data_IF_022222431652
#
_entry.id   IF_022222431652
#
_cell.length_a   1.000
_cell.length_b   1.000
_cell.length_c   1.000
_cell.angle_alpha   90.00
_cell.angle_beta   90.00
_cell.angle_gamma   90.00
#
_symmetry.space_group_name_H-M   'P 1'
#
loop_
_entity.id
_entity.type
_entity.pdbx_description
1 polymer ?
#
# COMPACT_ATOMS: atom_id res chain seq x y z
N UNK A 1 32.38 18.85 3.09
CA UNK A 1 30.71 17.99 2.61
C UNK A 1 30.68 16.33 2.64
N UNK A 2 31.29 16.10 2.15
CA UNK A 2 31.72 14.30 2.18
C UNK A 2 31.83 13.64 3.15
N UNK A 3 32.31 13.92 4.21
CA UNK A 3 32.23 13.50 5.78
C UNK A 3 30.91 13.17 6.50
N UNK A 4 30.06 14.23 5.94
CA UNK A 4 28.59 14.82 6.34
C UNK A 4 27.44 13.77 5.60
N UNK A 5 27.48 13.41 4.64
CA UNK A 5 26.77 12.41 3.42
C UNK A 5 27.54 10.74 3.74
N UNK A 6 28.17 10.73 4.05
CA UNK A 6 29.47 9.28 4.78
C UNK A 6 28.22 8.97 5.74
N UNK A 7 28.25 9.73 6.70
CA UNK A 7 27.88 9.78 8.50
C UNK A 7 26.29 9.07 7.85
N UNK A 8 25.78 10.32 7.14
CA UNK A 8 23.82 10.43 6.95
C UNK A 8 23.51 9.08 6.49
N UNK A 9 24.33 8.52 5.46
CA UNK A 9 24.15 7.35 4.26
C UNK A 9 24.46 6.08 5.44
N UNK A 10 25.60 6.29 6.27
CA UNK A 10 25.96 4.93 7.40
C UNK A 10 24.35 5.06 8.29
N UNK A 11 23.63 6.15 8.51
CA UNK A 11 23.47 6.12 10.11
C UNK A 11 21.54 5.32 9.51
N UNK A 12 21.33 5.99 8.07
CA UNK A 12 19.91 5.53 7.24
C UNK A 12 19.93 4.21 6.95
N UNK A 13 20.78 3.56 6.77
CA UNK A 13 21.29 2.24 6.82
C UNK A 13 20.94 1.13 7.88
N UNK A 14 21.73 1.80 8.86
CA UNK A 14 21.90 1.31 10.29
C UNK A 14 20.16 1.19 10.78
N UNK A 15 19.66 2.46 10.41
CA UNK A 15 17.96 2.56 10.82
C UNK A 15 17.03 1.46 10.07
N UNK A 16 17.09 1.43 8.59
CA UNK A 16 16.58 1.00 7.45
C UNK A 16 16.64 -0.30 8.21
N UNK A 17 18.49 -1.21 8.44
CA UNK A 17 18.86 -2.67 8.77
C UNK A 17 17.79 -2.41 10.37
N UNK A 18 18.34 -2.09 11.04
CA UNK A 18 17.15 -2.34 12.38
C UNK A 18 15.43 -2.38 12.32
N UNK A 19 14.98 -1.57 11.23
CA UNK A 19 13.41 -1.63 11.42
C UNK A 19 13.20 -2.87 10.49
N UNK A 20 13.94 -3.14 9.64
CA UNK A 20 13.72 -4.14 8.19
C UNK A 20 12.51 -4.62 8.01
N UNK A 21 12.56 -5.75 9.37
CA UNK A 21 11.37 -6.75 9.37
C UNK A 21 10.46 -5.99 10.28
N UNK A 22 10.24 -4.63 10.56
CA UNK A 22 9.16 -4.07 11.16
C UNK A 22 8.35 -3.86 9.94
N UNK A 23 8.96 -2.85 8.90
CA UNK A 23 8.67 -1.64 7.75
C UNK A 23 8.14 -2.56 6.96
N UNK A 24 8.67 -4.03 6.46
CA UNK A 24 8.40 -5.29 5.79
C UNK A 24 7.58 -5.98 5.59
N UNK A 25 7.33 -6.43 7.23
CA UNK A 25 6.32 -7.56 7.36
C UNK A 25 5.04 -6.70 7.98
N UNK A 26 5.14 -6.29 9.40
CA UNK A 26 4.44 -6.12 10.05
C UNK A 26 3.63 -4.52 9.72
N UNK A 27 4.39 -3.44 9.50
CA UNK A 27 4.08 -2.31 9.19
C UNK A 27 3.14 -2.10 7.29
N UNK A 28 3.48 -3.53 7.04
CA UNK A 28 3.43 -3.81 5.26
C UNK A 28 1.97 -3.58 5.17
N UNK A 29 0.56 -4.09 6.01
CA UNK A 29 -0.58 -3.27 6.01
C UNK A 29 -1.06 -2.84 7.65
N UNK A 30 -2.03 -1.47 7.40
CA UNK A 30 -2.22 -1.41 9.08
C UNK A 30 -3.30 -0.19 7.80
N UNK A 31 -4.14 0.36 9.18
CA UNK A 31 -4.98 1.63 9.00
C UNK A 31 -4.75 3.20 8.09
N UNK A 32 -3.38 2.84 8.16
CA UNK A 32 -2.80 4.07 7.90
C UNK A 32 -1.61 4.09 6.67
N UNK A 33 -1.08 3.06 6.61
CA UNK A 33 -0.04 2.46 5.25
C UNK A 33 -0.57 1.32 4.97
N UNK A 34 -0.14 0.97 3.21
CA UNK A 34 -0.15 -0.47 3.10
C UNK A 34 -0.85 -0.50 1.33
N UNK A 35 -0.80 -1.44 0.70
CA UNK A 35 -1.06 -2.33 -0.83
C UNK A 35 -2.16 -1.05 -1.20
N UNK A 36 -2.88 -0.71 -0.16
CA UNK A 36 -4.58 -0.56 -0.50
C UNK A 36 -4.68 0.87 -0.33
N UNK A 37 -3.89 1.51 0.30
CA UNK A 37 -3.71 3.38 0.67
C UNK A 37 -2.75 3.41 -0.87
N UNK A 38 -1.68 2.53 -1.18
CA UNK A 38 -0.29 3.27 -2.17
C UNK A 38 -0.72 2.96 -3.81
N UNK A 39 -1.75 2.36 -3.69
CA UNK A 39 -2.20 2.11 -5.11
C UNK A 39 -3.17 3.53 -5.21
N UNK A 40 -4.01 4.34 -4.22
CA UNK A 40 -4.78 5.63 -4.54
C UNK A 40 -3.93 6.67 -4.76
N UNK A 41 -2.63 6.17 -3.34
CA UNK A 41 -2.05 7.89 -3.19
C UNK A 41 -1.13 8.00 -4.76
N UNK A 42 -0.69 6.84 -5.47
CA UNK A 42 0.27 6.74 -6.37
C UNK A 42 -0.45 7.69 -7.37
N UNK A 43 -1.79 6.74 -7.94
CA UNK A 43 -2.81 7.11 -9.19
C UNK A 43 -3.32 8.85 -8.67
N UNK A 44 -3.80 8.77 -7.55
CA UNK A 44 -5.00 10.28 -7.53
C UNK A 44 -3.51 11.60 -7.14
N UNK A 45 -2.35 11.50 -6.32
CA UNK A 45 -1.67 12.69 -5.97
C UNK A 45 -0.45 12.58 -6.59
N UNK A 46 0.39 11.13 -7.60
CA UNK A 46 1.78 10.97 -7.95
C UNK A 46 1.56 10.96 -9.29
N UNK A 47 0.58 10.41 -9.60
CA UNK A 47 0.38 10.96 -11.32
C UNK A 47 -0.55 12.02 -12.10
N UNK A 48 -0.43 13.21 -12.18
CA UNK A 48 -1.28 14.04 -12.81
C UNK A 48 -1.20 13.84 -14.32
N UNK A 49 -1.87 13.46 -15.21
CA UNK A 49 -1.77 13.03 -16.27
C UNK A 49 -1.80 14.24 -17.39
N UNK A 50 -1.17 14.72 -18.41
CA UNK A 50 -1.43 15.70 -19.39
C UNK A 50 -0.91 15.60 -20.65
N UNK A 51 -0.09 14.11 -20.96
CA UNK A 51 -0.35 13.42 -22.32
C UNK A 51 -0.27 12.09 -22.76
N UNK A 52 -1.46 11.90 -23.68
CA UNK A 52 -1.96 9.91 -23.65
C UNK A 52 -0.80 9.39 -22.84
N UNK A 53 0.34 9.62 -23.05
CA UNK A 53 0.97 8.83 -22.16
C UNK A 53 0.78 8.76 -21.12
N UNK A 54 0.76 9.63 -20.37
CA UNK A 54 0.50 9.83 -18.94
C UNK A 54 -0.81 9.39 -18.54
N UNK A 55 -1.89 8.86 -19.36
CA UNK A 55 -2.93 8.32 -19.23
C UNK A 55 -2.63 6.71 -19.55
N UNK A 56 -1.67 5.90 -20.56
CA UNK A 56 -1.20 4.29 -20.67
C UNK A 56 -0.45 4.59 -19.37
N UNK A 57 0.10 5.67 -18.85
CA UNK A 57 0.98 4.88 -17.79
C UNK A 57 0.06 4.95 -16.53
N UNK A 58 -1.28 5.10 -16.20
CA UNK A 58 -1.78 4.68 -14.97
C UNK A 58 -3.06 3.56 -15.49
N UNK A 59 -2.75 3.41 -16.67
CA UNK A 59 -3.97 2.37 -17.02
C UNK A 59 -2.55 1.46 -16.91
N UNK A 60 -1.80 0.94 -17.47
CA UNK A 60 -0.77 0.43 -16.87
C UNK A 60 -0.26 0.10 -15.74
N UNK A 61 -0.63 0.75 -14.94
CA UNK A 61 -0.32 0.52 -13.28
C UNK A 61 -1.50 -0.24 -12.87
N UNK A 62 -3.00 0.08 -13.22
CA UNK A 62 -3.96 -0.53 -12.74
C UNK A 62 -3.67 -1.98 -13.20
N UNK A 63 -3.88 -2.34 -14.29
CA UNK A 63 -3.01 -3.21 -14.95
C UNK A 63 -2.21 -4.18 -13.94
N UNK A 64 -1.11 -4.02 -13.78
CA UNK A 64 -0.12 -4.37 -12.89
C UNK A 64 -0.53 -5.05 -11.51
N UNK A 65 -2.44 -4.52 -10.82
CA UNK A 65 -2.56 -4.42 -9.75
C UNK A 65 -2.73 -5.83 -9.31
N UNK A 66 -2.98 -6.85 -10.01
CA UNK A 66 -3.32 -8.04 -9.45
C UNK A 66 -1.87 -8.73 -9.39
N UNK A 67 -0.78 -8.80 -10.02
CA UNK A 67 0.89 -8.84 -9.92
C UNK A 67 1.18 -8.14 -8.22
N UNK A 68 0.70 -7.30 -8.10
CA UNK A 68 0.98 -6.51 -6.99
C UNK A 68 0.40 -6.74 -6.16
N UNK A 69 -0.91 -7.37 -5.48
CA UNK A 69 -1.72 -8.09 -4.57
C UNK A 69 -0.90 -9.33 -4.01
N UNK A 70 -0.47 -10.16 -5.46
CA UNK A 70 -0.31 -11.85 -4.90
C UNK A 70 1.23 -10.96 -4.46
N UNK A 71 1.91 -10.80 -4.87
CA UNK A 71 3.52 -10.09 -4.32
C UNK A 71 2.98 -10.00 -2.94
N UNK A 72 2.29 -8.93 -2.66
CA UNK A 72 1.91 -8.47 -1.25
C UNK A 72 1.36 -9.02 -0.15
N UNK A 73 0.64 -10.47 -0.63
CA UNK A 73 -0.13 -11.72 0.00
C UNK A 73 0.84 -12.60 0.45
N UNK A 74 1.95 -12.60 -0.39
CA UNK A 74 3.13 -13.51 -0.52
C UNK A 74 3.94 -13.09 0.90
N UNK A 75 4.23 -11.48 0.77
CA UNK A 75 5.24 -11.30 2.00
C UNK A 75 4.16 -10.98 3.41
N UNK A 76 2.68 -10.90 2.98
CA UNK A 76 2.51 -10.92 4.32
C UNK A 76 1.80 -12.95 4.89
N UNK A 77 1.88 -14.01 4.32
CA UNK A 77 2.38 -15.34 4.31
C UNK A 77 3.71 -15.03 5.39
N UNK A 78 4.50 -14.28 4.96
CA UNK A 78 6.28 -14.59 5.14
C UNK A 78 5.86 -13.82 6.59
N UNK A 79 5.65 -13.08 6.61
CA UNK A 79 5.05 -12.11 8.11
C UNK A 79 4.07 -13.05 9.13
N UNK A 80 2.91 -13.84 8.41
CA UNK A 80 2.37 -15.10 9.66
C UNK A 80 3.67 -15.58 10.13
N UNK A 81 4.52 -16.57 9.03
CA UNK A 81 5.19 -17.21 9.51
C UNK A 81 6.39 -16.90 10.40
N UNK A 82 6.51 -15.83 10.37
CA UNK A 82 7.41 -14.88 11.47
C UNK A 82 6.74 -14.31 12.73
N UNK A 83 5.56 -14.58 12.91
CA UNK A 83 4.67 -13.93 13.66
C UNK A 83 4.66 -12.39 14.08
N UNK A 84 4.87 -12.09 12.85
CA UNK A 84 4.93 -10.36 12.77
C UNK A 84 3.34 -9.55 12.11
N UNK A 85 2.42 -10.47 12.61
CA UNK A 85 0.82 -10.08 12.13
C UNK A 85 0.54 -8.68 12.84
N UNK A 86 -0.68 -8.00 12.29
CA UNK A 86 -1.36 -7.25 12.92
C UNK A 86 -2.15 -7.48 14.28
N UNK A 87 -2.71 -6.34 14.80
CA UNK A 87 -3.54 -7.12 15.45
C UNK A 87 -4.93 -7.31 15.03
N UNK A 88 -5.73 -7.78 15.42
CA UNK A 88 -7.53 -8.15 15.16
C UNK A 88 -8.09 -6.94 15.00
N UNK A 89 -7.98 -5.72 15.75
CA UNK A 89 -8.22 -4.46 15.40
C UNK A 89 -8.00 -4.31 14.49
N UNK A 90 -6.65 -3.34 13.77
CA UNK A 90 -6.22 -3.36 12.55
C UNK A 90 -6.85 -3.89 11.61
N UNK A 91 -6.31 -5.20 11.22
CA UNK A 91 -6.88 -6.24 10.26
C UNK A 91 -8.68 -5.99 10.35
N UNK A 92 -9.57 -5.89 11.12
CA UNK A 92 -10.77 -5.25 10.75
C UNK A 92 -10.88 -4.02 10.07
N UNK A 93 -10.33 -2.83 10.60
CA UNK A 93 -10.31 -1.52 10.23
C UNK A 93 -9.47 -1.44 8.70
N UNK A 94 -8.74 -2.17 8.48
CA UNK A 94 -7.80 -2.39 7.08
C UNK A 94 -9.01 -2.94 6.21
N UNK A 95 -10.20 -4.29 6.49
CA UNK A 95 -10.89 -5.19 5.49
C UNK A 95 -11.91 -4.16 5.33
N UNK A 96 -12.68 -3.37 6.43
CA UNK A 96 -13.47 -1.93 6.31
C UNK A 96 -13.25 -0.75 5.24
N UNK A 97 -11.68 -1.04 5.40
CA UNK A 97 -11.47 0.11 3.94
C UNK A 97 -11.35 -0.84 2.28
N UNK A 98 -10.55 -1.90 2.63
CA UNK A 98 -10.91 -2.63 1.30
C UNK A 98 -12.18 -2.67 0.94
N UNK A 99 -13.48 -2.98 1.72
CA UNK A 99 -14.53 -3.16 1.35
C UNK A 99 -15.11 -2.20 0.89
N UNK A 100 -15.17 -0.83 1.49
CA UNK A 100 -15.54 0.72 0.66
C UNK A 100 -14.51 1.19 -0.21
N UNK A 101 -13.17 0.62 -0.85
CA UNK A 101 -12.70 0.82 -1.97
C UNK A 101 -13.71 0.06 -2.95
N UNK A 102 -13.40 -1.25 -2.84
CA UNK A 102 -14.37 -2.08 -3.61
C UNK A 102 -15.62 -1.03 -4.10
N UNK A 103 -16.89 -0.77 -2.78
CA UNK A 103 -18.08 -0.48 -2.70
C UNK A 103 -18.23 1.11 -3.84
N UNK A 104 -16.79 1.75 -4.05
CA UNK A 104 -17.13 3.04 -4.56
C UNK A 104 -17.50 2.91 -6.30
N UNK A 105 -18.04 4.26 -6.14
CA UNK A 105 -18.53 4.77 -7.89
C UNK A 105 -17.65 5.04 -8.39
N UNK A 106 -17.79 4.24 -9.69
CA UNK A 106 -16.49 4.40 -10.74
C UNK A 106 -16.39 5.38 -11.41
N UNK A 107 -18.36 6.59 -10.89
CA UNK A 107 -17.62 7.80 -11.93
C UNK A 107 -17.09 9.16 -10.43
N UNK A 108 -16.71 8.56 -9.42
CA UNK A 108 -16.07 9.18 -8.34
C UNK A 108 -15.14 8.86 -8.14
N UNK A 109 -14.88 7.33 -7.78
CA UNK A 109 -13.56 7.00 -7.29
C UNK A 109 -12.14 7.98 -7.76
N UNK A 110 -11.37 7.93 -6.84
CA UNK A 110 -9.76 8.92 -7.36
C UNK A 110 -9.25 7.81 -8.75
N UNK A 111 -9.32 6.71 -8.54
CA UNK A 111 -8.87 6.21 -9.42
C UNK A 111 -9.03 6.21 -11.13
N UNK A 112 -10.46 6.64 -11.28
CA UNK A 112 -10.60 7.08 -12.52
C UNK A 112 -10.72 8.03 -13.13
N UNK A 113 -10.81 9.62 -12.29
CA UNK A 113 -11.34 10.77 -11.49
C UNK A 113 -10.81 11.57 -13.25
N UNK A 114 -8.64 11.20 -13.24
CA UNK A 114 -8.76 11.53 -14.35
C UNK A 114 -9.41 11.85 -15.66
N UNK A 115 -9.91 10.55 -15.40
CA UNK A 115 -10.39 10.21 -17.57
C UNK A 115 -12.30 11.02 -17.45
N UNK A 116 -12.52 11.42 -16.35
CA UNK A 116 -14.09 12.02 -16.91
C UNK A 116 -13.56 13.32 -17.87
N UNK A 117 -12.19 13.81 -17.55
CA UNK A 117 -12.10 15.31 -17.94
C UNK A 117 -10.81 15.37 -18.70
N UNK A 118 -10.86 14.87 -20.24
CA UNK A 118 -9.39 14.80 -20.43
C UNK A 118 -9.42 15.73 -21.65
N UNK A 119 -7.88 16.36 -21.43
CA UNK A 119 -7.28 17.49 -21.73
C UNK A 119 -8.05 17.51 -23.84
N UNK A 120 -8.91 19.05 -23.87
CA UNK A 120 -9.25 19.03 -25.30
C UNK A 120 -7.88 19.03 -26.38
N UNK A 121 -6.72 18.92 -26.32
CA UNK A 121 -5.51 18.77 -27.32
C UNK A 121 -5.41 17.15 -27.49
N UNK A 122 -5.93 16.59 -26.58
CA UNK A 122 -6.23 14.68 -26.71
C UNK A 122 -7.26 15.03 -28.37
N UNK A 123 -6.92 14.20 -29.17
CA UNK A 123 -7.93 13.65 -30.11
C UNK A 123 -8.58 12.80 -29.53
N UNK A 124 -10.14 12.99 -30.09
CA UNK A 124 -11.44 12.79 -29.46
C UNK A 124 -11.82 10.69 -29.58
N UNK A 125 -11.12 10.37 -30.56
CA UNK A 125 -10.70 9.15 -30.98
C UNK A 125 -9.86 8.49 -29.59
N UNK A 126 -8.52 8.61 -29.35
CA UNK A 126 -7.52 8.43 -28.11
C UNK A 126 -8.40 9.12 -27.14
N UNK A 127 -9.00 10.02 -26.50
CA UNK A 127 -10.45 10.15 -25.48
C UNK A 127 -11.00 8.79 -24.89
N UNK A 128 -11.96 8.45 -26.60
CA UNK A 128 -12.88 7.38 -26.07
C UNK A 128 -11.63 5.99 -25.68
N UNK A 129 -10.61 5.85 -26.51
CA UNK A 129 -9.73 4.71 -26.33
C UNK A 129 -9.51 4.58 -24.90
N UNK A 130 -8.77 5.74 -24.37
CA UNK A 130 -8.29 5.85 -22.95
C UNK A 130 -9.33 5.35 -21.60
N UNK A 131 -10.49 5.87 -22.45
CA UNK A 131 -11.95 5.73 -21.37
C UNK A 131 -11.76 4.74 -21.29
N UNK A 132 -11.98 3.53 -22.42
CA UNK A 132 -12.71 1.87 -22.57
C UNK A 132 -11.37 1.67 -21.65
N UNK A 133 -10.37 1.55 -22.02
CA UNK A 133 -9.13 1.07 -21.50
C UNK A 133 -9.30 1.24 -20.29
N UNK A 134 -8.91 2.31 -19.19
CA UNK A 134 -9.22 2.31 -18.43
C UNK A 134 -10.57 1.83 -16.97
N UNK A 135 -11.83 1.98 -17.68
CA UNK A 135 -12.58 1.04 -17.33
C UNK A 135 -12.48 -0.71 -17.45
N UNK A 136 -11.78 -1.04 -18.63
CA UNK A 136 -11.44 -2.32 -18.54
C UNK A 136 -10.63 -2.65 -17.77
N UNK A 137 -9.76 -1.99 -17.44
CA UNK A 137 -8.44 -2.15 -16.63
C UNK A 137 -9.22 -2.20 -14.85
N UNK A 138 -10.14 -1.44 -14.27
CA UNK A 138 -10.51 -1.59 -13.41
C UNK A 138 -11.40 -2.58 -13.29
N UNK A 139 -12.73 -2.87 -14.10
CA UNK A 139 -13.21 -3.89 -13.97
C UNK A 139 -12.59 -5.35 -13.99
N UNK A 140 -11.42 -5.29 -14.82
CA UNK A 140 -10.81 -6.92 -15.25
C UNK A 140 -9.97 -7.11 -14.39
N UNK A 141 -9.45 -6.02 -14.03
CA UNK A 141 -8.04 -6.24 -13.17
C UNK A 141 -8.26 -5.79 -11.71
N UNK A 142 -8.23 -4.56 -11.75
CA UNK A 142 -8.12 -3.61 -9.88
C UNK A 142 -9.44 -4.52 -9.66
N UNK A 143 -10.90 -4.29 -9.30
CA UNK A 143 -11.57 -4.93 -8.66
C UNK A 143 -11.44 -6.36 -8.26
N UNK A 144 -11.58 -7.44 -9.22
CA UNK A 144 -10.87 -8.65 -9.06
C UNK A 144 -9.93 -9.13 -7.85
N UNK A 145 -8.54 -8.40 -7.89
CA UNK A 145 -7.64 -8.00 -7.11
C UNK A 145 -7.77 -7.68 -5.80
N UNK A 146 -8.70 -6.66 -5.71
CA UNK A 146 -9.41 -5.73 -4.66
C UNK A 146 -9.99 -7.33 -3.84
N UNK A 147 -10.81 -7.75 -4.41
CA UNK A 147 -11.54 -8.64 -3.98
C UNK A 147 -10.77 -9.46 -3.27
N UNK A 148 -9.75 -10.38 -4.07
CA UNK A 148 -8.73 -11.45 -3.62
C UNK A 148 -7.71 -10.87 -2.20
N UNK A 149 -7.93 -9.50 -2.42
CA UNK A 149 -7.21 -8.84 -1.30
C UNK A 149 -8.25 -9.33 0.15
N UNK A 150 -9.54 -8.59 -0.25
CA UNK A 150 -10.32 -8.63 0.95
C UNK A 150 -10.32 -10.02 1.47
N UNK A 151 -10.71 -10.64 0.58
CA UNK A 151 -11.14 -12.31 1.12
C UNK A 151 -9.23 -13.00 1.80
N UNK A 152 -8.67 -12.67 0.91
CA UNK A 152 -7.26 -12.67 2.40
C UNK A 152 -7.37 -12.53 3.84
N UNK A 153 -7.71 -11.04 3.53
CA UNK A 153 -7.17 -10.29 4.69
C UNK A 153 -8.52 -10.28 5.87
N UNK A 154 -9.54 -10.97 5.17
CA UNK A 154 -10.95 -11.73 6.15
C UNK A 154 -10.90 -12.97 6.36
N UNK A 155 -10.16 -13.80 5.88
CA UNK A 155 -9.61 -15.16 6.14
C UNK A 155 -8.32 -15.50 6.46
N UNK A 156 -7.25 -15.98 5.63
CA UNK A 156 -5.99 -16.37 6.26
C UNK A 156 -5.17 -15.32 7.20
N UNK A 157 -5.35 -13.96 7.05
CA UNK A 157 -4.62 -13.28 7.47
C UNK A 157 -5.30 -13.00 8.80
N UNK A 158 -6.74 -13.01 8.79
CA UNK A 158 -7.68 -12.40 10.23
C UNK A 158 -7.09 -13.32 11.40
N UNK A 159 -7.47 -14.96 10.71
CA UNK A 159 -6.98 -16.18 11.43
C UNK A 159 -5.51 -15.96 12.03
N UNK A 160 -4.79 -15.74 11.28
CA UNK A 160 -3.06 -14.98 12.03
C UNK A 160 -2.93 -14.02 12.71
N UNK A 161 -4.17 -13.20 13.19
CA UNK A 161 -3.95 -11.79 13.61
C UNK A 161 -4.07 -12.21 15.06
N UNK A 162 -2.83 -11.28 15.33
CA UNK A 162 -2.62 -11.36 16.74
C UNK A 162 -3.88 -10.94 17.97
N UNK A 163 -4.20 -11.19 19.40
CA UNK A 163 -5.02 -10.33 20.31
C UNK A 163 -4.45 -9.13 20.88
N UNK A 164 -3.28 -9.05 21.10
CA UNK A 164 -2.84 -8.11 21.76
C UNK A 164 -2.85 -6.64 20.73
N UNK A 165 -2.85 -5.35 21.45
CA UNK A 165 -2.90 -4.20 20.36
C UNK A 165 -1.56 -3.91 20.26
N UNK A 166 -0.52 -3.47 21.58
CA UNK A 166 0.68 -2.91 21.44
C UNK A 166 1.86 -3.78 20.94
N UNK A 167 2.82 -3.07 20.31
CA UNK A 167 4.09 -3.56 19.89
C UNK A 167 4.39 -4.55 20.89
N UNK A 168 4.15 -4.52 22.10
CA UNK A 168 4.69 -5.02 23.45
C UNK A 168 3.98 -6.55 23.65
N UNK A 169 3.31 -6.88 23.01
CA UNK A 169 2.49 -7.99 22.99
C UNK A 169 3.51 -9.12 21.86
N UNK A 170 4.16 -8.89 21.05
CA UNK A 170 5.03 -9.67 20.06
C UNK A 170 6.47 -10.07 21.01
N UNK A 171 6.94 -11.23 20.73
CA UNK A 171 7.95 -11.36 20.90
C UNK A 171 8.83 -10.49 20.81
N UNK A 172 10.08 -9.96 21.38
CA UNK A 172 10.92 -8.70 21.30
C UNK A 172 10.36 -7.81 21.26
N UNK A 173 8.77 -7.40 21.53
CA UNK A 173 7.98 -6.22 21.41
C UNK A 173 8.55 -5.23 21.86
N UNK A 174 9.39 -4.84 23.01
CA UNK A 174 10.10 -3.93 23.44
C UNK A 174 10.81 -3.61 22.57
N UNK A 175 11.82 -3.83 22.29
CA UNK A 175 13.05 -4.26 21.77
C UNK A 175 12.86 -3.68 20.08
N UNK A 176 11.93 -4.31 19.37
CA UNK A 176 10.96 -3.26 17.92
C UNK A 176 10.23 -1.71 18.25
N UNK A 177 9.90 -1.56 19.89
CA UNK A 177 8.81 -0.47 20.01
C UNK A 177 10.57 0.42 20.19
N UNK A 178 11.51 0.18 21.09
CA UNK A 178 12.67 1.01 20.90
C UNK A 178 13.16 1.08 19.17
N UNK A 179 13.28 0.53 18.91
CA UNK A 179 13.31 0.75 17.43
C UNK A 179 12.61 1.48 16.50
N UNK A 180 11.59 1.56 16.60
CA UNK A 180 10.60 2.18 15.76
C UNK A 180 10.55 3.89 17.14
N UNK A 181 10.77 4.37 17.88
CA UNK A 181 11.60 5.46 18.84
C UNK A 181 12.57 6.10 18.24
N UNK A 182 13.64 4.84 17.77
CA UNK A 182 14.29 5.74 17.31
C UNK A 182 14.45 5.93 15.46
N UNK A 183 13.43 5.43 14.69
CA UNK A 183 13.50 5.79 13.52
C UNK A 183 12.48 6.70 13.35
N UNK A 184 11.32 7.04 14.14
CA UNK A 184 10.63 8.10 14.01
C UNK A 184 10.74 8.81 14.79
N UNK A 185 11.55 9.35 15.77
CA UNK A 185 11.95 10.42 16.77
C UNK A 185 13.18 10.88 16.41
N UNK A 186 14.44 10.03 15.66
CA UNK A 186 15.78 10.31 16.14
C UNK A 186 16.24 10.20 17.68
N UNK A 187 15.43 10.27 18.68
CA UNK A 187 15.81 10.13 19.65
C UNK A 187 16.15 8.37 20.47
N UNK A 188 17.43 8.42 20.97
CA UNK A 188 18.11 7.03 21.85
C UNK A 188 16.88 7.14 23.12
N UNK A 189 15.97 7.19 23.54
CA UNK A 189 15.05 7.02 24.47
C UNK A 189 14.27 5.66 24.59
N UNK A 190 14.36 4.66 25.75
CA UNK A 190 13.53 4.18 26.20
C UNK A 190 12.00 4.24 26.65
N UNK A 191 11.23 4.16 26.01
CA UNK A 191 9.79 4.09 26.41
C UNK A 191 9.28 3.48 28.00
#
# INVERSE_FOLDING_TARGET
EDRLSVRLLHYELEQDLAAFDLENYLLRVNQVFGLHNRVYITVDRMMPPHTIRDYENIIARLNAVPAYVDQNISLMNEAIDRHLTQPTLIVDLVSKQIAAQIGQDQGKTPLLLAFHHLPSNIPAEEQARLKADVTAAFEKQFLPAWHKLLDYIQGPYARAARSGVGLSSLAGGRDAYAVLVRRYTTLQTTP
#
